data_IF_986230144792
#
_entry.id   IF_986230144792
#
_cell.length_a   1.000
_cell.length_b   1.000
_cell.length_c   1.000
_cell.angle_alpha   90.00
_cell.angle_beta   90.00
_cell.angle_gamma   90.00
#
_symmetry.space_group_name_H-M   'P 1'
#
loop_
_entity.id
_entity.type
_entity.pdbx_description
1 polymer ?
#
# COMPACT_ATOMS: atom_id res chain seq x y z
N UNK A 1 31.51 22.36 -0.51
CA UNK A 1 30.79 20.83 -0.29
C UNK A 1 29.42 20.61 -0.49
N UNK A 2 28.13 21.42 -0.07
CA UNK A 2 26.89 20.70 -0.31
C UNK A 2 26.65 21.10 -1.51
N UNK A 3 27.34 22.24 -2.14
CA UNK A 3 27.10 22.19 -3.82
C UNK A 3 27.33 20.69 -4.94
N UNK A 4 28.82 20.36 -4.15
CA UNK A 4 29.61 19.44 -5.03
C UNK A 4 28.37 17.77 -4.30
N UNK A 5 28.06 18.08 -3.66
CA UNK A 5 26.75 16.93 -2.78
C UNK A 5 25.44 17.02 -3.74
N UNK A 6 25.11 17.90 -4.06
CA UNK A 6 23.59 18.33 -5.09
C UNK A 6 24.07 18.15 -6.38
N UNK A 7 25.25 18.78 -6.64
CA UNK A 7 25.42 18.21 -8.04
C UNK A 7 25.82 17.31 -8.51
N UNK A 8 26.71 16.37 -7.96
CA UNK A 8 26.90 14.71 -8.05
C UNK A 8 25.65 13.90 -7.86
N UNK A 9 24.03 14.29 -7.46
CA UNK A 9 23.18 13.96 -6.86
C UNK A 9 22.31 14.42 -8.12
N UNK A 10 22.31 15.71 -8.37
CA UNK A 10 21.47 15.66 -10.03
C UNK A 10 22.18 14.74 -10.91
N UNK A 11 23.06 14.46 -11.35
CA UNK A 11 23.98 14.02 -12.14
C UNK A 11 23.66 12.21 -12.12
N UNK A 12 23.46 11.87 -10.84
CA UNK A 12 22.89 10.61 -10.84
C UNK A 12 21.12 10.59 -11.16
N UNK A 13 20.72 11.41 -10.48
CA UNK A 13 19.18 11.82 -11.07
C UNK A 13 19.27 11.65 -12.57
N UNK A 14 19.67 12.13 -13.38
CA UNK A 14 20.14 12.61 -14.84
C UNK A 14 19.98 11.17 -15.56
N UNK A 15 21.20 10.52 -14.86
CA UNK A 15 21.58 9.15 -15.18
C UNK A 15 20.80 8.53 -14.79
N UNK A 16 19.93 8.04 -14.06
CA UNK A 16 19.43 7.14 -13.75
C UNK A 16 17.84 7.18 -14.47
N UNK A 17 17.73 8.14 -14.45
CA UNK A 17 16.37 8.75 -14.99
C UNK A 17 16.10 9.22 -16.35
N UNK A 18 17.48 8.56 -17.23
CA UNK A 18 17.29 8.80 -18.68
C UNK A 18 18.11 7.49 -19.13
N UNK A 19 19.45 7.32 -18.89
CA UNK A 19 19.90 6.03 -19.10
C UNK A 19 19.29 4.50 -18.77
N UNK A 20 18.39 4.20 -17.54
CA UNK A 20 17.49 3.30 -17.37
C UNK A 20 16.61 2.78 -18.19
N UNK A 21 16.02 4.49 -18.58
CA UNK A 21 14.94 3.92 -19.97
C UNK A 21 15.27 3.94 -21.37
N UNK A 22 16.59 4.42 -21.92
CA UNK A 22 17.10 4.36 -22.73
C UNK A 22 17.62 2.76 -22.81
N UNK A 23 17.62 1.98 -22.57
CA UNK A 23 18.22 0.30 -22.15
C UNK A 23 17.09 -0.50 -21.66
N UNK A 24 15.72 -0.67 -22.61
CA UNK A 24 14.70 -1.33 -21.92
C UNK A 24 15.10 -2.63 -21.73
N UNK A 25 15.24 -3.71 -20.39
CA UNK A 25 15.42 -4.83 -20.44
C UNK A 25 14.36 -5.37 -21.65
N UNK A 26 15.02 -6.29 -21.97
CA UNK A 26 14.18 -7.14 -23.00
C UNK A 26 13.73 -8.51 -22.23
N UNK A 27 12.46 -8.73 -22.43
CA UNK A 27 11.68 -9.98 -21.77
C UNK A 27 12.77 -11.43 -22.37
N UNK A 28 13.16 -12.05 -21.38
CA UNK A 28 13.69 -13.15 -21.92
C UNK A 28 12.85 -14.57 -22.62
N UNK A 29 13.00 -15.24 -23.64
CA UNK A 29 12.23 -16.10 -23.83
C UNK A 29 11.24 -17.65 -22.68
N UNK A 30 12.51 -17.68 -21.93
CA UNK A 30 12.10 -18.31 -20.43
C UNK A 30 10.64 -17.60 -19.75
N UNK A 31 11.10 -16.43 -19.71
CA UNK A 31 9.89 -15.47 -18.95
C UNK A 31 9.07 -15.30 -19.65
N UNK A 32 9.24 -15.25 -20.59
CA UNK A 32 8.31 -15.48 -21.73
C UNK A 32 7.12 -16.14 -21.62
N UNK A 33 7.84 -17.43 -21.56
CA UNK A 33 7.46 -18.84 -21.79
C UNK A 33 6.75 -19.18 -20.00
N UNK A 34 7.38 -19.14 -18.99
CA UNK A 34 6.45 -19.20 -17.90
C UNK A 34 5.22 -18.57 -17.72
N UNK A 35 5.08 -17.23 -17.82
CA UNK A 35 4.35 -16.34 -18.09
C UNK A 35 2.91 -16.53 -18.49
N UNK A 36 3.18 -17.64 -19.77
CA UNK A 36 1.92 -17.59 -20.48
C UNK A 36 0.41 -17.81 -19.68
N UNK A 37 -0.70 -17.01 -20.02
CA UNK A 37 -1.84 -17.01 -19.24
C UNK A 37 -2.28 -18.24 -19.07
N UNK A 38 -2.21 -19.27 -20.08
CA UNK A 38 -2.97 -20.69 -20.31
C UNK A 38 -2.53 -21.02 -18.94
N UNK A 39 -0.99 -20.97 -18.29
CA UNK A 39 -0.97 -21.45 -16.79
C UNK A 39 -1.96 -21.53 -15.58
N UNK A 40 -2.58 -20.10 -15.71
CA UNK A 40 -3.56 -19.28 -14.89
C UNK A 40 -4.84 -20.33 -15.45
N UNK A 41 -5.06 -20.76 -16.17
CA UNK A 41 -6.45 -21.28 -16.34
C UNK A 41 -6.19 -22.75 -16.03
N UNK A 42 -7.63 -23.00 -15.29
CA UNK A 42 -7.95 -24.34 -15.27
C UNK A 42 -9.30 -24.49 -15.56
N UNK A 43 -9.67 -25.62 -16.46
CA UNK A 43 -11.21 -26.49 -17.13
C UNK A 43 -11.94 -27.09 -16.04
N UNK A 44 -11.23 -26.36 -14.12
CA UNK A 44 -11.90 -27.41 -13.07
C UNK A 44 -12.80 -25.52 -12.56
N UNK A 45 -13.69 -26.32 -12.44
CA UNK A 45 -14.63 -24.97 -11.10
C UNK A 45 -13.77 -24.41 -10.37
N UNK A 46 -12.82 -23.27 -9.63
CA UNK A 46 -12.35 -22.99 -8.69
C UNK A 46 -13.05 -22.44 -7.32
N UNK A 47 -12.96 -22.64 -6.10
CA UNK A 47 -13.44 -21.79 -5.02
C UNK A 47 -13.55 -20.33 -5.18
N UNK A 48 -12.80 -19.49 -5.85
CA UNK A 48 -12.37 -18.55 -5.91
C UNK A 48 -13.03 -17.87 -6.67
N UNK A 49 -13.65 -16.53 -5.93
CA UNK A 49 -14.63 -15.89 -6.74
C UNK A 49 -14.60 -13.90 -6.47
N UNK A 50 -15.13 -13.54 -7.99
CA UNK A 50 -14.10 -11.95 -8.64
C UNK A 50 -15.70 -11.41 -8.58
N UNK A 51 -15.69 -10.04 -8.09
CA UNK A 51 -16.28 -9.09 -8.22
C UNK A 51 -15.46 -7.71 -8.81
N UNK A 52 -16.02 -7.27 -10.14
CA UNK A 52 -15.64 -5.77 -10.57
C UNK A 52 -16.19 -4.72 -9.66
N UNK A 53 -15.77 -3.58 -9.49
CA UNK A 53 -16.40 -3.19 -8.79
C UNK A 53 -16.28 -1.33 -9.53
N UNK A 54 -16.95 -1.20 -10.65
CA UNK A 54 -16.06 0.02 -11.08
C UNK A 54 -17.05 1.53 -11.21
N UNK A 55 -18.21 1.35 -9.84
CA UNK A 55 -18.55 2.25 -8.80
C UNK A 55 -17.66 2.99 -7.76
N UNK A 56 -17.12 4.00 -7.66
CA UNK A 56 -16.37 4.21 -6.28
C UNK A 56 -17.10 4.70 -5.13
N UNK A 57 -18.31 4.65 -5.47
CA UNK A 57 -19.43 3.89 -3.62
C UNK A 57 -19.43 3.00 -3.80
N UNK A 58 -19.80 2.16 -4.41
CA UNK A 58 -20.25 0.70 -4.44
C UNK A 58 -18.56 0.05 -3.50
N UNK A 59 -17.57 0.60 -4.46
CA UNK A 59 -16.00 0.34 -4.19
C UNK A 59 -16.02 0.62 -2.79
N UNK A 60 -16.08 1.66 -2.14
CA UNK A 60 -15.72 1.84 -1.40
C UNK A 60 -16.59 1.47 -0.10
N UNK A 61 -17.96 1.15 -0.32
CA UNK A 61 -19.20 0.26 0.81
C UNK A 61 -18.44 -1.42 0.51
N UNK A 62 -17.72 -1.99 -0.34
CA UNK A 62 -17.67 -3.12 -0.33
C UNK A 62 -16.14 -3.54 0.74
N UNK A 63 -15.65 -2.15 0.78
CA UNK A 63 -14.44 -1.85 1.66
C UNK A 63 -14.97 -1.89 3.04
N UNK A 64 -15.48 -1.38 3.45
CA UNK A 64 -16.40 -0.96 4.83
C UNK A 64 -16.77 -2.53 5.07
N UNK A 65 -17.59 -3.20 4.37
CA UNK A 65 -17.89 -4.51 4.53
C UNK A 65 -17.21 -5.40 5.00
N UNK A 66 -15.58 -5.33 4.39
CA UNK A 66 -15.16 -6.38 4.20
C UNK A 66 -14.81 -6.30 5.71
N UNK A 67 -14.65 -4.55 6.43
CA UNK A 67 -13.81 -4.53 7.72
C UNK A 67 -15.32 -4.76 8.73
N UNK A 68 -15.99 -4.44 8.92
CA UNK A 68 -17.19 -4.65 9.41
C UNK A 68 -17.40 -5.99 10.42
N UNK A 69 -17.34 -7.18 8.79
CA UNK A 69 -17.20 -8.59 9.23
C UNK A 69 -16.01 -9.36 9.13
N UNK A 70 -14.89 -8.96 9.27
CA UNK A 70 -13.84 -9.54 9.89
C UNK A 70 -13.76 -9.60 10.96
N UNK A 71 -13.62 -11.01 11.97
CA UNK A 71 -13.50 -11.94 12.64
C UNK A 71 -12.22 -12.03 13.98
N UNK A 72 -10.65 -12.26 12.62
CA UNK A 72 -9.60 -13.03 13.54
C UNK A 72 -8.68 -11.65 13.35
N UNK A 73 -8.80 -10.73 12.18
CA UNK A 73 -7.40 -10.05 11.52
C UNK A 73 -8.05 -9.41 10.21
N UNK A 74 -7.49 -8.15 10.26
CA UNK A 74 -7.03 -7.28 9.15
C UNK A 74 -5.95 -6.75 8.73
N UNK A 75 -5.60 -6.92 7.41
CA UNK A 75 -4.24 -6.24 6.66
C UNK A 75 -4.88 -5.29 5.67
N UNK A 76 -3.96 -4.33 6.17
CA UNK A 76 -4.67 -3.18 5.61
C UNK A 76 -3.02 -2.11 4.72
N UNK A 77 -3.10 -2.08 3.54
CA UNK A 77 -1.88 -1.48 3.08
C UNK A 77 -2.60 0.10 1.84
N UNK A 78 -2.53 1.24 1.87
CA UNK A 78 -2.78 1.72 1.86
C UNK A 78 -1.57 3.01 1.37
N UNK A 79 -1.32 3.48 0.15
CA UNK A 79 -0.36 4.24 -0.29
C UNK A 79 -0.72 5.78 0.44
N UNK A 80 -2.06 6.18 0.70
CA UNK A 80 -2.41 7.50 1.31
C UNK A 80 -3.57 7.64 1.88
N UNK A 81 -3.74 8.73 3.36
CA UNK A 81 -5.16 8.07 3.89
C UNK A 81 -5.47 9.92 3.79
N UNK A 82 -5.77 10.48 2.93
CA UNK A 82 -6.39 11.98 2.50
C UNK A 82 -7.55 12.60 3.52
N UNK A 83 -7.86 14.03 4.03
CA UNK A 83 -8.56 14.37 4.78
C UNK A 83 -9.89 14.77 4.06
N UNK A 84 -11.42 14.50 4.49
CA UNK A 84 -12.37 14.46 4.27
C UNK A 84 -12.99 13.48 5.00
N UNK A 85 -14.73 13.27 4.60
CA UNK A 85 -15.20 12.14 5.36
C UNK A 85 -15.13 10.30 5.27
N UNK A 86 -15.07 10.29 4.11
CA UNK A 86 -14.76 8.91 3.66
C UNK A 86 -13.16 8.52 4.45
N UNK A 87 -12.41 8.96 4.31
CA UNK A 87 -11.18 8.86 5.10
C UNK A 87 -11.03 8.44 7.01
N UNK A 88 -12.64 9.61 7.32
CA UNK A 88 -12.74 9.21 9.19
C UNK A 88 -13.70 8.09 9.09
N UNK A 89 -14.74 7.95 8.32
CA UNK A 89 -15.46 6.85 8.27
C UNK A 89 -14.41 5.24 8.24
N UNK A 90 -14.01 5.32 6.82
CA UNK A 90 -12.73 3.72 6.99
C UNK A 90 -11.81 4.12 7.99
N UNK A 91 -11.33 4.97 9.18
CA UNK A 91 -10.59 4.60 9.90
C UNK A 91 -11.26 4.68 11.08
N UNK A 92 -12.51 5.27 11.02
CA UNK A 92 -13.70 4.46 12.33
C UNK A 92 -13.71 3.29 12.53
N UNK A 93 -14.25 2.55 10.99
CA UNK A 93 -14.53 0.71 10.73
C UNK A 93 -13.35 0.36 11.25
N UNK A 94 -11.94 0.72 10.73
CA UNK A 94 -10.98 0.45 11.45
C UNK A 94 -10.76 0.16 13.10
N UNK A 95 -10.68 1.23 13.55
CA UNK A 95 -10.89 1.63 14.87
C UNK A 95 -12.05 0.20 15.77
N UNK A 96 -13.55 0.28 15.09
CA UNK A 96 -14.24 -0.36 15.46
C UNK A 96 -14.13 -1.77 15.52
N UNK A 97 -13.29 -2.68 14.66
CA UNK A 97 -12.94 -3.67 14.65
C UNK A 97 -12.42 -4.17 15.02
N UNK A 98 -10.98 -3.40 15.99
CA UNK A 98 -9.68 -3.62 16.86
C UNK A 98 -10.40 -3.49 18.24
N UNK A 99 -11.61 -2.65 18.27
CA UNK A 99 -12.34 -2.76 19.78
C UNK A 99 -13.42 -3.99 19.89
N UNK A 100 -13.72 -4.65 18.75
CA UNK A 100 -14.27 -5.97 18.83
C UNK A 100 -13.51 -6.92 18.80
N UNK A 101 -12.06 -6.76 18.69
CA UNK A 101 -10.95 -8.04 18.75
C UNK A 101 -10.45 -8.27 17.91
N UNK A 102 -10.49 -7.71 16.43
CA UNK A 102 -9.64 -8.04 15.59
C UNK A 102 -8.60 -7.18 15.49
N UNK A 103 -7.40 -8.41 15.49
CA UNK A 103 -6.11 -8.05 15.22
C UNK A 103 -5.80 -6.89 13.56
N UNK A 104 -5.81 -5.78 13.50
CA UNK A 104 -5.50 -4.63 12.72
C UNK A 104 -4.23 -4.35 12.21
N UNK A 105 -3.74 -4.49 11.31
CA UNK A 105 -2.40 -4.30 10.89
C UNK A 105 -2.01 -3.38 9.55
N UNK A 106 -1.74 -2.32 9.58
CA UNK A 106 -1.91 -1.28 8.82
C UNK A 106 -0.50 -0.83 8.42
N UNK A 107 0.05 -1.38 7.08
CA UNK A 107 0.88 -0.32 6.33
C UNK A 107 0.69 0.84 5.49
N UNK A 108 1.62 1.66 5.83
CA UNK A 108 1.37 3.32 4.72
C UNK A 108 2.52 3.22 4.02
N UNK A 109 2.48 4.13 3.51
CA UNK A 109 3.87 4.75 2.77
C UNK A 109 4.82 5.82 3.21
N UNK A 110 6.20 5.85 3.26
CA UNK A 110 6.75 6.39 4.48
C UNK A 110 6.75 8.18 4.35
N UNK A 111 6.43 8.38 2.57
CA UNK A 111 6.45 10.04 2.29
C UNK A 111 5.08 10.80 1.81
N UNK A 112 3.90 9.59 1.40
CA UNK A 112 2.96 10.43 0.71
C UNK A 112 1.42 9.87 2.00
N UNK A 113 1.88 9.08 2.89
CA UNK A 113 0.76 8.39 3.66
C UNK A 113 -0.29 9.54 4.12
N UNK A 114 0.03 10.65 4.24
CA UNK A 114 -0.90 11.67 4.24
C UNK A 114 -1.52 11.90 6.00
N UNK A 115 -0.81 11.18 7.01
CA UNK A 115 -1.19 11.41 8.49
C UNK A 115 0.11 11.96 9.11
N UNK A 116 0.31 13.24 8.70
CA UNK A 116 1.03 14.14 9.47
C UNK A 116 0.00 15.43 10.04
N UNK A 117 1.55 16.07 10.55
CA UNK A 117 0.71 17.68 10.94
C UNK A 117 -0.36 17.83 12.32
N UNK A 118 -1.22 18.22 12.38
CA UNK A 118 -2.66 18.08 12.88
C UNK A 118 -2.93 16.92 13.00
N UNK A 119 -2.85 15.95 12.16
CA UNK A 119 -3.28 14.24 12.05
C UNK A 119 -2.53 13.10 12.47
N UNK A 120 -1.23 13.92 13.46
CA UNK A 120 -0.68 13.11 13.73
C UNK A 120 -0.80 12.22 14.95
N UNK A 121 -1.94 12.56 15.53
CA UNK A 121 -2.93 11.98 16.61
C UNK A 121 -3.31 10.65 16.24
N UNK A 122 -3.68 10.73 14.73
CA UNK A 122 -4.24 9.31 13.99
C UNK A 122 -3.50 8.49 14.41
N UNK A 123 -1.97 8.61 14.23
CA UNK A 123 -0.76 7.46 14.36
C UNK A 123 -0.33 7.02 15.61
N UNK A 124 -0.58 8.34 16.29
CA UNK A 124 -0.59 8.00 17.69
C UNK A 124 -1.38 6.89 19.11
N UNK A 125 -3.46 7.27 18.27
CA UNK A 125 -4.10 6.24 18.48
C UNK A 125 -3.62 4.50 17.51
N UNK A 126 -3.58 4.67 16.85
CA UNK A 126 -3.38 3.14 15.83
C UNK A 126 -2.31 2.68 17.15
N UNK A 127 -1.36 3.48 16.92
CA UNK A 127 -0.05 2.81 17.77
C UNK A 127 -0.31 2.40 19.58
N UNK A 128 -0.93 3.08 19.92
CA UNK A 128 -1.43 2.64 21.44
C UNK A 128 -2.86 1.74 21.56
N UNK A 129 -3.48 1.43 20.57
CA UNK A 129 -4.37 0.71 20.58
C UNK A 129 -3.75 -0.92 20.59
N UNK A 130 -4.33 -1.63 21.74
CA UNK A 130 -3.82 -2.86 21.83
C UNK A 130 -3.88 -4.12 20.89
N UNK A 131 -4.90 -3.74 19.82
CA UNK A 131 -5.07 -4.72 18.59
C UNK A 131 -4.80 -4.25 17.56
N UNK A 132 -4.40 -2.73 17.54
CA UNK A 132 -3.75 -2.37 15.96
C UNK A 132 -2.06 -2.24 16.09
N UNK A 133 -1.85 -2.47 14.73
CA UNK A 133 -0.58 -2.45 14.46
C UNK A 133 -0.12 -1.82 13.33
N UNK A 134 0.81 -0.81 13.35
CA UNK A 134 0.90 0.38 12.20
C UNK A 134 2.40 0.02 11.74
N UNK A 135 3.06 -0.31 10.34
CA UNK A 135 4.02 -0.17 10.18
C UNK A 135 4.05 1.14 8.89
N UNK A 136 5.55 1.28 8.84
CA UNK A 136 5.75 2.64 7.31
C UNK A 136 6.67 1.68 6.46
N UNK A 137 5.88 1.72 5.29
CA UNK A 137 7.09 1.64 3.90
C UNK A 137 7.78 2.34 3.89
N UNK A 138 9.51 2.27 3.56
CA UNK A 138 10.10 2.75 3.20
C UNK A 138 10.28 4.27 3.79
N UNK A 139 11.19 4.47 5.09
CA UNK A 139 10.96 6.16 5.89
C UNK A 139 12.09 6.34 5.16
N UNK A 140 11.75 8.15 5.22
CA UNK A 140 12.87 8.59 4.76
C UNK A 140 14.35 8.53 5.03
N UNK A 141 14.99 8.21 4.53
CA UNK A 141 16.89 8.43 4.99
C UNK A 141 17.58 9.52 4.15
N UNK A 142 17.88 10.11 4.73
CA UNK A 142 18.92 11.18 4.10
C UNK A 142 19.87 10.63 3.84
N UNK A 143 20.59 9.36 4.11
CA UNK A 143 21.86 8.30 3.77
C UNK A 143 21.54 7.62 2.78
N UNK A 144 20.35 7.55 1.85
CA UNK A 144 19.73 6.84 0.65
C UNK A 144 19.26 6.86 0.09
N UNK A 145 19.65 8.39 -0.40
CA UNK A 145 18.53 9.20 -1.36
C UNK A 145 18.47 8.01 -2.40
N UNK A 146 18.83 7.46 -2.54
CA UNK A 146 18.24 6.05 -3.98
C UNK A 146 16.60 5.60 -3.51
N UNK A 147 16.26 5.11 -2.45
CA UNK A 147 15.24 5.25 -2.01
C UNK A 147 13.81 6.02 -2.00
N UNK A 148 14.45 7.00 -2.29
CA UNK A 148 12.79 8.26 -2.02
C UNK A 148 12.02 7.83 -3.49
N UNK A 149 12.41 7.08 -4.40
CA UNK A 149 11.25 6.58 -5.38
C UNK A 149 10.69 5.08 -5.12
N UNK A 150 11.35 5.03 -4.05
CA UNK A 150 10.70 3.32 -3.42
C UNK A 150 9.59 3.60 -2.44
N UNK A 151 8.19 3.95 -3.23
CA UNK A 151 7.01 4.13 -2.65
C UNK A 151 5.92 3.02 -2.85
N UNK A 152 5.06 2.39 -1.95
CA UNK A 152 4.22 1.65 -1.92
C UNK A 152 2.93 2.40 -2.51
N UNK A 153 2.68 2.18 -3.61
CA UNK A 153 1.10 2.27 -4.34
C UNK A 153 -0.26 1.43 -4.01
N UNK A 154 0.29 0.49 -3.18
CA UNK A 154 -1.21 -1.01 -3.07
C UNK A 154 -1.65 -0.29 -2.41
N UNK A 155 -2.88 -0.65 -2.68
CA UNK A 155 -4.52 -0.24 -2.01
C UNK A 155 -5.17 -1.62 -2.16
N UNK A 156 -4.77 -2.29 -0.59
CA UNK A 156 -5.53 -3.79 -0.62
C UNK A 156 -5.81 -3.83 1.10
N UNK A 157 -6.94 -4.72 1.72
CA UNK A 157 -7.63 -5.00 2.62
C UNK A 157 -7.95 -6.73 2.20
N UNK A 158 -7.15 -7.30 3.10
CA UNK A 158 -7.23 -8.70 3.15
C UNK A 158 -8.06 -9.15 5.11
N UNK A 159 -9.33 -9.72 5.18
CA UNK A 159 -9.57 -10.46 6.06
C UNK A 159 -9.46 -11.75 6.60
N UNK A 160 -9.23 -11.54 7.68
CA UNK A 160 -8.91 -13.63 7.87
C UNK A 160 -8.22 -14.29 7.82
N UNK A 161 -7.34 -13.42 6.71
CA UNK A 161 -5.87 -14.15 5.83
C UNK A 161 -6.69 -15.37 5.02
N UNK A 162 -7.89 -14.79 4.35
CA UNK A 162 -8.56 -15.48 3.27
C UNK A 162 -8.69 -14.28 2.20
#
# INVERSE_FOLDING_TARGET
MISIILGIYALYCLIGGLLVFAFPKKVSQEYAEQSKPDRFYSHEEGADRAAILDNPLESGLARLFIIENAKDSLDVAYFSIEKGETPHIFLGALFDAADRGVKVRILLDGIFHGLRGTRRAILYAISNHPNMHLNIYEKINPLMPWTLNNRMHDKYIIADGK
#
